data_IF_601168809224
#
_entry.id   IF_601168809224
#
_cell.length_a   1.000
_cell.length_b   1.000
_cell.length_c   1.000
_cell.angle_alpha   90.00
_cell.angle_beta   90.00
_cell.angle_gamma   90.00
#
_symmetry.space_group_name_H-M   'P 1'
#
loop_
_entity.id
_entity.type
_entity.pdbx_description
1 polymer ?
#
# COMPACT_ATOMS: atom_id res chain seq x y z
N UNK A 1 3.26 20.14 -14.09
CA UNK A 1 2.79 19.26 -13.30
C UNK A 1 2.80 17.69 -13.30
N UNK A 2 2.81 16.95 -12.08
CA UNK A 2 2.82 15.97 -12.09
C UNK A 2 2.01 15.20 -12.29
N UNK A 3 1.50 13.87 -13.48
CA UNK A 3 0.84 13.65 -13.63
C UNK A 3 0.39 12.18 -12.69
N UNK A 4 -1.00 11.97 -12.17
CA UNK A 4 -1.54 11.00 -11.28
C UNK A 4 -0.73 10.63 -10.07
N UNK A 5 -1.07 11.92 -9.34
CA UNK A 5 -0.05 11.87 -7.49
C UNK A 5 -1.68 11.37 -6.81
N UNK A 6 -1.20 10.87 -5.91
CA UNK A 6 -1.95 10.40 -4.25
C UNK A 6 -1.87 12.10 -3.32
N UNK A 7 -2.80 12.96 -3.33
CA UNK A 7 -2.84 13.58 -2.03
C UNK A 7 -3.53 12.73 -0.49
N UNK A 8 -2.59 13.03 0.36
CA UNK A 8 -3.26 12.62 1.68
C UNK A 8 -2.95 13.41 2.94
N UNK A 9 -4.32 13.96 3.87
CA UNK A 9 -3.87 14.20 4.99
C UNK A 9 -3.41 13.04 6.36
N UNK A 10 -2.72 13.96 7.28
CA UNK A 10 -2.57 13.08 8.16
C UNK A 10 -3.38 13.05 9.40
N UNK A 11 -3.84 12.09 9.83
CA UNK A 11 -4.55 11.74 10.74
C UNK A 11 -4.10 11.64 12.13
N UNK A 12 -3.41 11.46 12.27
CA UNK A 12 -2.73 10.81 13.67
C UNK A 12 -1.12 10.54 13.63
N UNK A 13 -0.44 10.90 14.96
CA UNK A 13 0.49 11.42 14.80
C UNK A 13 1.54 12.74 15.24
N UNK A 14 2.69 13.43 15.38
CA UNK A 14 3.13 14.39 15.37
C UNK A 14 3.12 15.54 14.19
N UNK A 15 2.81 14.98 12.90
CA UNK A 15 2.24 15.68 11.67
C UNK A 15 0.78 15.75 11.23
N UNK A 16 -0.17 15.74 12.64
CA UNK A 16 -1.49 15.77 12.29
C UNK A 16 -2.03 16.63 11.26
N UNK A 17 -2.54 16.99 10.37
CA UNK A 17 -3.57 18.08 9.76
C UNK A 17 -2.48 18.35 8.59
N UNK A 18 -1.00 18.15 8.07
CA UNK A 18 -0.41 18.38 7.09
C UNK A 18 -0.84 16.92 5.82
N UNK A 19 -0.77 17.87 4.68
CA UNK A 19 -1.07 17.06 3.45
C UNK A 19 0.45 17.09 2.67
N UNK A 20 0.57 15.53 2.70
CA UNK A 20 1.48 15.36 1.87
C UNK A 20 1.41 14.27 0.52
N UNK A 21 1.89 14.17 -0.17
CA UNK A 21 2.18 13.11 -1.20
C UNK A 21 2.96 11.68 -1.26
N UNK A 22 2.10 11.18 -1.56
CA UNK A 22 2.53 9.70 -1.44
C UNK A 22 3.14 8.89 -2.41
N UNK A 23 4.26 8.76 -2.54
CA UNK A 23 5.55 8.71 -3.57
C UNK A 23 5.35 7.03 -4.47
N UNK A 24 5.40 7.01 -5.65
CA UNK A 24 5.46 5.85 -5.98
C UNK A 24 7.11 4.93 -5.77
N UNK A 25 6.92 4.06 -4.99
CA UNK A 25 8.09 3.00 -4.72
C UNK A 25 8.61 2.14 -5.50
N UNK A 26 9.70 1.59 -6.07
CA UNK A 26 10.05 0.74 -7.31
C UNK A 26 10.00 -0.66 -6.20
N UNK A 27 9.32 -1.73 -6.89
CA UNK A 27 9.36 -3.21 -6.62
C UNK A 27 10.42 -3.54 -7.19
N UNK A 28 11.44 -4.06 -6.62
CA UNK A 28 12.34 -4.98 -7.74
C UNK A 28 12.34 -6.55 -7.17
N UNK A 29 12.18 -7.13 -7.96
CA UNK A 29 12.07 -8.84 -7.00
C UNK A 29 13.87 -9.02 -7.19
N UNK A 30 14.39 -9.67 -5.90
CA UNK A 30 15.62 -10.01 -5.66
C UNK A 30 15.90 -11.42 -6.43
N UNK A 31 14.89 -12.23 -6.77
CA UNK A 31 15.76 -14.04 -7.25
C UNK A 31 14.59 -13.94 -7.96
N UNK A 32 14.41 -12.97 -9.20
CA UNK A 32 13.78 -13.63 -10.37
C UNK A 32 14.90 -14.02 -11.48
N UNK A 33 14.60 -15.40 -11.50
CA UNK A 33 15.16 -16.02 -12.91
C UNK A 33 14.51 -15.41 -14.43
N UNK A 34 14.21 -14.31 -14.04
CA UNK A 34 13.64 -13.64 -15.26
C UNK A 34 14.43 -13.25 -16.69
N UNK A 35 14.25 -13.83 -17.76
CA UNK A 35 15.27 -13.29 -18.92
C UNK A 35 15.50 -11.26 -19.06
N UNK A 36 14.77 -10.66 -18.18
CA UNK A 36 15.13 -9.45 -18.54
C UNK A 36 14.96 -8.53 -16.89
N UNK A 37 15.51 -7.13 -16.38
CA UNK A 37 15.46 -6.67 -15.21
C UNK A 37 13.19 -6.58 -15.05
N UNK A 38 13.18 -6.52 -13.69
CA UNK A 38 11.28 -6.78 -13.72
C UNK A 38 11.18 -5.52 -12.84
N UNK A 39 10.86 -4.19 -12.55
CA UNK A 39 10.88 -3.51 -11.55
C UNK A 39 9.05 -2.66 -11.73
N UNK A 40 8.80 -2.77 -11.02
CA UNK A 40 7.13 -2.41 -10.30
C UNK A 40 6.92 -1.12 -9.91
N UNK A 41 6.97 0.02 -10.64
CA UNK A 41 6.23 1.52 -9.81
C UNK A 41 4.75 1.61 -9.57
N UNK A 42 4.90 1.25 -7.97
CA UNK A 42 3.64 1.32 -7.39
C UNK A 42 3.33 2.13 -6.62
N UNK A 43 1.52 2.79 -6.04
CA UNK A 43 1.92 3.42 -4.53
C UNK A 43 1.59 2.45 -3.64
N UNK A 44 2.23 3.10 -2.02
CA UNK A 44 2.33 2.20 -1.37
C UNK A 44 0.86 1.96 -0.46
N UNK A 45 -0.28 1.86 -1.22
CA UNK A 45 -2.11 1.75 -1.27
C UNK A 45 -2.32 0.48 -1.62
N UNK A 46 -3.31 0.34 -0.70
CA UNK A 46 -4.20 -0.91 -0.82
C UNK A 46 -5.64 -0.69 -0.77
N UNK A 47 -6.96 -0.82 -1.04
CA UNK A 47 -7.78 -1.04 -0.56
C UNK A 47 -7.90 -1.97 0.36
N UNK A 48 -8.52 -1.95 1.74
CA UNK A 48 -8.49 -2.60 3.01
C UNK A 48 -9.97 -3.22 3.44
N UNK A 49 -11.10 -2.89 2.58
CA UNK A 49 -12.48 -3.14 3.17
C UNK A 49 -12.94 -4.89 2.97
N UNK A 50 -11.91 -5.49 2.36
CA UNK A 50 -12.04 -6.32 1.95
C UNK A 50 -10.43 -7.67 1.88
N UNK A 51 -9.73 -8.23 3.12
CA UNK A 51 -8.68 -8.92 2.68
C UNK A 51 -9.29 -9.79 2.89
N UNK A 52 -7.89 -10.92 2.09
CA UNK A 52 -7.51 -12.41 2.24
C UNK A 52 -7.49 -13.05 3.29
N UNK A 53 -7.45 -14.15 3.87
CA UNK A 53 -7.25 -14.68 5.26
C UNK A 53 -5.69 -14.98 5.13
N UNK A 54 -4.61 -14.85 4.28
CA UNK A 54 -3.88 -15.18 4.05
C UNK A 54 -3.11 -13.45 4.36
N UNK A 55 -3.86 -12.45 3.95
CA UNK A 55 -3.63 -11.12 4.24
C UNK A 55 -3.74 -10.81 5.44
N UNK A 56 -5.24 -11.03 6.17
CA UNK A 56 -5.12 -10.64 7.34
C UNK A 56 -4.31 -11.48 8.46
N UNK A 57 -3.84 -12.84 8.45
CA UNK A 57 -3.47 -12.94 9.58
C UNK A 57 -2.45 -12.12 10.30
N UNK A 58 -2.01 -12.25 11.51
CA UNK A 58 -1.34 -12.22 12.79
C UNK A 58 -1.79 -10.32 12.95
N UNK A 59 -3.12 -9.79 11.85
CA UNK A 59 -3.42 -8.42 12.20
C UNK A 59 -4.55 -8.50 13.22
N UNK A 60 -4.40 -7.42 14.15
CA UNK A 60 -5.87 -7.10 15.38
C UNK A 60 -6.68 -6.50 14.76
N UNK A 61 -7.92 -6.87 14.28
CA UNK A 61 -9.24 -6.53 14.07
C UNK A 61 -10.56 -5.70 14.85
N UNK A 62 -10.64 -4.32 14.79
CA UNK A 62 -11.77 -4.83 15.39
C UNK A 62 -12.99 -4.92 15.45
N UNK A 63 -12.97 -5.36 14.00
CA UNK A 63 -14.90 -5.71 13.38
C UNK A 63 -14.53 -6.50 12.08
N UNK A 64 -14.59 -7.46 12.28
CA UNK A 64 -14.34 -8.64 10.88
C UNK A 64 -15.57 -9.17 10.40
N UNK A 65 -15.74 -9.70 9.02
CA UNK A 65 -16.69 -10.58 8.94
C UNK A 65 -16.15 -11.17 8.21
N UNK A 66 -15.94 -13.05 8.04
CA UNK A 66 -16.02 -13.76 6.72
C UNK A 66 -17.05 -14.01 6.63
N UNK A 67 -16.57 -13.68 5.16
CA UNK A 67 -17.25 -13.94 3.67
C UNK A 67 -16.89 -15.49 3.38
N UNK A 68 -17.90 -16.19 3.71
CA UNK A 68 -17.89 -17.64 3.32
C UNK A 68 -18.49 -18.16 1.60
#
# INVERSE_FOLDING_TARGET
MMNNVVEATIIKGKYKGDDILIPRIPMIPTNSNLPFDFKRLQFPLRLAFAMTTNKSQGQSLEVCKALN
#
